data_IF_299337976189
#
_entry.id   IF_299337976189
#
_cell.length_a   1.000
_cell.length_b   1.000
_cell.length_c   1.000
_cell.angle_alpha   90.00
_cell.angle_beta   90.00
_cell.angle_gamma   90.00
#
_symmetry.space_group_name_H-M   'P 1'
#
loop_
_entity.id
_entity.type
_entity.pdbx_description
1 polymer ?
#
# COMPACT_ATOMS: atom_id res chain seq x y z
N UNK A 1 0.27 -7.04 29.33
CA UNK A 1 0.52 -7.32 27.31
C UNK A 1 0.81 -6.86 26.59
N UNK A 2 2.23 -6.68 26.21
CA UNK A 2 2.97 -5.96 25.18
C UNK A 2 2.28 -5.43 24.05
N UNK A 3 1.28 -4.84 23.44
CA UNK A 3 0.50 -4.28 22.16
C UNK A 3 2.21 -3.51 21.90
N UNK A 4 2.61 -4.01 21.24
CA UNK A 4 3.97 -3.51 20.18
C UNK A 4 2.88 -2.55 19.50
N UNK A 5 3.49 -0.78 20.24
CA UNK A 5 2.71 0.88 19.25
C UNK A 5 4.07 0.56 18.21
N UNK A 6 3.90 -0.02 16.95
CA UNK A 6 5.27 -0.23 16.09
C UNK A 6 4.67 1.27 15.23
N UNK A 7 4.85 2.45 16.03
CA UNK A 7 5.64 3.10 14.54
C UNK A 7 4.32 4.00 13.82
N UNK A 8 3.29 4.92 14.30
CA UNK A 8 2.52 5.60 13.49
C UNK A 8 3.73 6.93 13.77
N UNK A 9 4.58 6.63 12.66
CA UNK A 9 5.08 8.24 12.10
C UNK A 9 4.31 9.12 11.57
N UNK A 10 3.26 10.10 11.96
CA UNK A 10 2.88 11.12 11.17
C UNK A 10 2.02 10.54 9.79
N UNK A 11 1.07 10.05 9.74
CA UNK A 11 0.37 10.09 7.97
C UNK A 11 1.35 8.85 7.62
N UNK A 12 2.51 8.33 7.90
CA UNK A 12 3.15 7.32 7.36
C UNK A 12 3.08 5.72 7.19
N UNK A 13 3.60 4.97 6.85
CA UNK A 13 4.04 3.63 7.45
C UNK A 13 4.90 3.14 6.34
N UNK A 14 5.89 2.32 6.62
CA UNK A 14 7.15 1.91 6.12
C UNK A 14 6.50 1.04 5.16
N UNK A 15 7.51 0.37 4.15
CA UNK A 15 7.16 -0.30 3.17
C UNK A 15 6.40 -1.92 3.48
N UNK A 16 7.58 -2.49 4.64
CA UNK A 16 7.19 -3.70 5.42
C UNK A 16 6.23 -3.99 6.38
N UNK A 17 5.73 -2.81 6.93
CA UNK A 17 4.59 -3.05 7.62
C UNK A 17 3.16 -2.70 6.87
N UNK A 18 3.30 -1.96 5.69
CA UNK A 18 2.08 -1.79 4.53
C UNK A 18 1.62 -3.29 4.13
N UNK A 19 2.94 -4.03 3.45
CA UNK A 19 2.92 -5.61 3.01
C UNK A 19 1.91 -6.64 4.27
N UNK A 20 2.93 -6.30 5.59
CA UNK A 20 2.43 -6.72 6.93
C UNK A 20 0.62 -6.59 6.98
N UNK A 21 0.34 -5.47 7.03
CA UNK A 21 -0.94 -4.82 7.01
C UNK A 21 -1.95 -5.25 6.18
N UNK A 22 -1.87 -5.07 5.27
CA UNK A 22 -2.50 -5.10 3.79
C UNK A 22 -2.70 -6.19 3.51
N UNK A 23 -1.45 -7.27 3.79
CA UNK A 23 -1.27 -8.96 3.43
C UNK A 23 -1.05 -9.23 1.84
N UNK A 24 -0.41 -7.90 1.02
CA UNK A 24 -0.31 -7.81 -0.21
C UNK A 24 0.77 -8.01 -0.56
N UNK A 25 1.45 -9.03 -1.55
CA UNK A 25 2.56 -9.38 -1.92
C UNK A 25 3.14 -8.38 -2.30
N UNK A 26 4.61 -8.17 -2.32
CA UNK A 26 5.56 -7.30 -2.94
C UNK A 26 5.54 -7.06 -4.38
N UNK A 27 5.43 -8.08 -5.00
CA UNK A 27 4.98 -7.99 -6.58
C UNK A 27 3.60 -7.34 -7.14
N UNK A 28 2.37 -7.42 -5.81
CA UNK A 28 1.15 -6.63 -5.60
C UNK A 28 1.45 -5.13 -5.63
N UNK A 29 2.68 -4.82 -4.84
CA UNK A 29 2.83 -3.52 -4.60
C UNK A 29 3.30 -2.40 -5.18
N UNK A 30 4.41 -3.13 -6.24
CA UNK A 30 5.17 -2.72 -7.15
C UNK A 30 4.19 -2.55 -8.59
N UNK A 31 3.63 -3.45 -8.55
CA UNK A 31 2.41 -3.48 -9.72
C UNK A 31 1.21 -2.54 -9.61
N UNK A 32 1.42 -2.45 -8.70
CA UNK A 32 -0.45 -0.89 -8.05
C UNK A 32 0.47 -0.05 -8.20
N UNK A 33 1.26 0.48 -7.77
CA UNK A 33 2.23 1.46 -8.17
C UNK A 33 2.38 1.74 -9.40
N UNK A 34 3.16 1.11 -9.88
CA UNK A 34 3.15 0.87 -11.62
C UNK A 34 2.16 1.70 -12.08
N UNK A 35 0.84 1.22 -11.85
CA UNK A 35 -0.71 1.12 -12.44
C UNK A 35 -0.95 2.25 -11.83
N UNK A 36 -0.88 3.03 -10.70
CA UNK A 36 -1.54 4.21 -10.68
C UNK A 36 -2.59 3.96 -9.38
N UNK A 37 -2.54 2.76 -9.38
CA UNK A 37 -4.19 2.10 -8.26
C UNK A 37 -3.41 2.05 -6.32
N UNK A 38 -2.09 2.23 -6.17
CA UNK A 38 -1.37 2.86 -5.05
C UNK A 38 -0.84 3.79 -5.01
N UNK A 39 -0.46 4.85 -4.01
CA UNK A 39 0.33 5.83 -4.34
C UNK A 39 2.10 5.53 -4.34
N UNK A 40 2.44 6.83 -4.91
CA UNK A 40 3.94 6.19 -5.14
C UNK A 40 4.74 6.32 -3.45
N UNK A 41 5.78 5.84 -3.15
CA UNK A 41 6.30 6.00 -2.01
C UNK A 41 7.05 7.18 -2.28
N UNK A 42 7.04 7.76 -0.79
CA UNK A 42 8.47 8.27 -0.63
C UNK A 42 9.53 7.84 -0.04
N UNK A 43 10.78 8.39 -0.76
CA UNK A 43 12.03 7.46 -0.11
C UNK A 43 12.68 8.45 0.97
N UNK A 44 13.09 7.80 2.09
CA UNK A 44 14.09 8.83 3.26
C UNK A 44 15.44 8.09 3.12
N UNK A 45 16.40 8.56 2.92
CA UNK A 45 17.48 8.24 2.88
C UNK A 45 18.30 8.14 4.29
N UNK A 46 18.70 7.23 4.97
CA UNK A 46 19.33 7.68 6.36
C UNK A 46 21.03 7.51 6.18
N UNK A 47 21.34 7.97 6.48
CA UNK A 47 22.91 9.02 6.65
C UNK A 47 23.73 7.86 7.80
N UNK A 48 24.79 6.98 7.53
CA UNK A 48 25.68 6.13 8.04
C UNK A 48 24.40 4.67 8.30
N UNK A 49 23.07 4.46 7.63
CA UNK A 49 22.81 3.28 7.34
C UNK A 49 22.78 2.37 6.05
N UNK A 50 23.02 1.51 5.90
CA UNK A 50 22.80 0.70 4.19
C UNK A 50 21.17 1.03 4.11
N UNK A 51 21.23 2.23 3.30
CA UNK A 51 20.01 2.36 2.13
C UNK A 51 18.80 3.36 2.15
N UNK A 52 18.18 3.36 1.42
CA UNK A 52 16.78 3.93 2.07
C UNK A 52 15.94 3.33 2.19
N UNK A 53 15.08 3.83 2.87
CA UNK A 53 13.67 3.02 3.38
C UNK A 53 12.59 4.15 2.53
N UNK A 54 11.45 3.11 2.26
CA UNK A 54 10.15 3.58 1.02
C UNK A 54 9.21 3.46 2.40
N UNK A 55 8.44 4.87 2.48
CA UNK A 55 6.93 5.37 3.03
C UNK A 55 5.87 5.46 2.55
N UNK A 56 5.08 4.49 2.48
CA UNK A 56 3.38 5.30 2.20
C UNK A 56 2.64 5.95 3.21
N UNK A 57 1.86 6.80 2.73
CA UNK A 57 0.72 7.05 3.34
C UNK A 57 0.11 5.69 3.78
N UNK A 58 -0.48 6.03 5.55
CA UNK A 58 -1.24 5.19 6.00
C UNK A 58 -2.08 4.71 5.37
N UNK A 59 -3.14 5.16 4.97
CA UNK A 59 -4.38 5.69 4.35
C UNK A 59 -4.23 4.03 2.98
N UNK A 60 -2.76 4.06 2.30
CA UNK A 60 -2.62 3.02 1.61
C UNK A 60 -2.23 2.18 1.76
N UNK A 61 -2.90 1.77 3.71
CA UNK A 61 -3.37 0.13 3.97
C UNK A 61 -4.60 -0.69 3.47
N UNK A 62 -5.55 0.67 4.02
CA UNK A 62 -6.71 0.10 3.19
C UNK A 62 -6.90 -0.13 2.25
N UNK A 63 -6.64 1.41 1.16
CA UNK A 63 -7.09 0.94 -0.32
C UNK A 63 -6.24 -0.72 -0.86
N UNK A 64 -5.16 -0.86 0.28
CA UNK A 64 -4.28 -2.43 -0.76
C UNK A 64 -5.39 -3.43 0.04
N UNK A 65 -6.17 -3.40 1.07
CA UNK A 65 -6.80 -3.99 1.10
C UNK A 65 -8.13 -4.29 0.60
N UNK A 66 -8.40 -2.88 0.10
CA UNK A 66 -10.01 -3.01 -1.07
C UNK A 66 -9.45 -3.83 -2.17
N UNK A 67 -8.30 -2.86 -2.72
CA UNK A 67 -7.95 -3.83 -3.71
C UNK A 67 -7.86 -5.54 -4.11
N UNK A 68 -6.91 -5.82 -2.63
CA UNK A 68 -7.50 -7.21 -2.50
C UNK A 68 -7.99 -8.43 -2.93
N UNK A 69 -8.98 -7.51 -2.41
CA UNK A 69 -10.58 -7.93 -1.58
C UNK A 69 -11.08 -8.39 -3.29
N UNK A 70 -11.32 -6.82 -4.09
CA UNK A 70 -11.82 -7.21 -5.04
C UNK A 70 -11.04 -8.02 -6.08
N UNK A 71 -10.12 -8.00 -6.27
CA UNK A 71 -9.31 -9.15 -7.07
C UNK A 71 -9.27 -10.65 -6.64
N UNK A 72 -9.84 -10.59 -5.10
CA UNK A 72 -10.21 -12.17 -4.74
C UNK A 72 -11.49 -12.68 -5.61
N UNK A 73 -12.83 -11.43 -5.39
CA UNK A 73 -13.66 -12.00 -6.40
C UNK A 73 -13.50 -11.45 -7.72
N UNK A 74 -12.62 -11.74 -8.49
CA UNK A 74 -12.54 -11.94 -9.41
C UNK A 74 -12.32 -10.45 -10.39
N UNK A 75 -12.33 -9.40 -9.90
CA UNK A 75 -12.49 -8.33 -10.07
C UNK A 75 -11.63 -7.77 -11.13
N UNK A 76 -11.42 -7.65 -12.52
CA UNK A 76 -10.19 -7.16 -13.79
C UNK A 76 -9.82 -5.78 -13.05
N UNK A 77 -8.26 -5.86 -12.89
CA UNK A 77 -7.81 -4.88 -12.36
C UNK A 77 -8.20 -3.24 -13.28
N UNK A 78 -8.53 -3.66 -14.75
CA UNK A 78 -9.35 -2.35 -15.42
C UNK A 78 -10.56 -2.12 -14.28
N UNK A 79 -11.14 -2.86 -13.97
CA UNK A 79 -12.42 -2.35 -13.11
C UNK A 79 -11.83 -2.07 -12.08
N UNK A 80 -11.29 -2.64 -11.05
CA UNK A 80 -10.61 -1.67 -9.59
C UNK A 80 -10.35 -0.64 -10.75
N UNK A 81 -9.50 0.07 -11.68
CA UNK A 81 -8.98 1.30 -11.78
C UNK A 81 -10.87 2.54 -11.95
N UNK A 82 -11.65 1.89 -12.90
CA UNK A 82 -12.66 2.37 -12.92
C UNK A 82 -13.63 2.81 -11.53
N UNK A 83 -13.87 1.59 -10.29
CA UNK A 83 -13.70 1.93 -9.08
C UNK A 83 -13.28 2.62 -8.07
N UNK A 84 -12.05 2.67 -8.39
CA UNK A 84 -11.47 3.65 -7.66
C UNK A 84 -11.46 5.18 -8.33
N UNK A 85 -11.46 4.99 -9.62
CA UNK A 85 -11.36 6.64 -9.92
C UNK A 85 -13.34 7.11 -10.17
N UNK A 86 -13.98 6.26 -9.48
CA UNK A 86 -15.61 6.91 -9.30
C UNK A 86 -16.54 6.63 -10.78
N UNK A 87 -15.37 6.45 -11.82
CA UNK A 87 -16.26 6.17 -12.67
C UNK A 87 -17.34 4.96 -12.70
N UNK A 88 -17.60 3.74 -12.02
CA UNK A 88 -18.26 2.58 -11.70
C UNK A 88 -18.09 2.12 -10.35
N UNK A 89 -19.49 1.91 -9.56
CA UNK A 89 -20.01 1.40 -8.89
C UNK A 89 -19.10 0.27 -8.49
N UNK A 90 -18.46 0.16 -7.21
CA UNK A 90 -17.82 -0.80 -6.22
C UNK A 90 -19.23 -2.22 -6.18
#
# INVERSE_FOLDING_TARGET
>A
MYVGMSVETYGHIERGALLRESGISPVDLTNWVARGLLPRPSQRYFKGSRGSRSYYPAWAVELARDIKQMRSWGVSGVRVRKVLRGEEPW
#
